data_IF_452132607619
#
_entry.id   IF_452132607619
#
_cell.length_a   1.000
_cell.length_b   1.000
_cell.length_c   1.000
_cell.angle_alpha   90.00
_cell.angle_beta   90.00
_cell.angle_gamma   90.00
#
_symmetry.space_group_name_H-M   'P 1'
#
loop_
_entity.id
_entity.type
_entity.pdbx_description
1 polymer ?
#
# COMPACT_ATOMS: atom_id res chain seq x y z
N UNK A 1 -36.61 -25.18 50.18
CA UNK A 1 -35.14 -24.76 50.16
C UNK A 1 -34.97 -25.85 48.87
N UNK A 2 -35.24 -25.76 47.69
CA UNK A 2 -35.18 -24.47 46.78
C UNK A 2 -34.36 -23.79 46.74
N UNK A 3 -33.78 -23.63 44.96
CA UNK A 3 -32.97 -22.78 44.42
C UNK A 3 -31.85 -23.74 43.97
N UNK A 4 -31.59 -24.54 42.83
CA UNK A 4 -31.23 -24.08 41.81
C UNK A 4 -30.31 -23.26 41.58
N UNK A 5 -29.76 -23.47 40.00
CA UNK A 5 -28.88 -22.84 39.30
C UNK A 5 -28.20 -21.80 39.49
N UNK A 6 -26.59 -21.37 39.49
CA UNK A 6 -25.59 -21.11 38.42
C UNK A 6 -24.34 -21.37 38.67
N UNK A 7 -23.96 -22.51 37.45
CA UNK A 7 -23.64 -21.62 36.65
C UNK A 7 -21.78 -21.70 36.89
N UNK A 8 -21.08 -22.26 36.33
CA UNK A 8 -19.85 -22.49 35.35
C UNK A 8 -19.00 -20.92 35.93
N UNK A 9 -18.26 -21.17 36.12
CA UNK A 9 -16.57 -20.52 35.36
C UNK A 9 -15.61 -20.53 36.69
N UNK A 10 -15.34 -21.42 36.60
CA UNK A 10 -13.04 -22.08 36.51
C UNK A 10 -12.87 -22.67 35.19
N UNK A 11 -13.14 -22.57 33.91
CA UNK A 11 -12.41 -22.67 33.02
C UNK A 11 -10.61 -22.51 33.67
N UNK A 12 -10.14 -23.09 33.98
CA UNK A 12 -8.52 -22.82 33.64
C UNK A 12 -8.04 -21.99 32.76
N UNK A 13 -7.38 -20.84 32.72
CA UNK A 13 -6.71 -19.84 32.34
C UNK A 13 -5.62 -20.63 31.31
N UNK A 14 -6.31 -20.90 30.24
CA UNK A 14 -5.60 -21.22 29.02
C UNK A 14 -4.46 -19.79 29.09
N UNK A 15 -3.55 -19.73 28.93
CA UNK A 15 -2.43 -18.94 29.40
C UNK A 15 -2.45 -18.02 27.11
N UNK A 16 -3.00 -16.81 27.55
CA UNK A 16 -3.20 -16.07 26.43
C UNK A 16 -2.05 -16.55 25.98
N UNK A 17 -1.70 -17.20 24.78
CA UNK A 17 -0.34 -17.02 24.18
C UNK A 17 0.52 -15.03 23.71
N UNK A 18 1.34 -15.61 24.02
CA UNK A 18 2.05 -14.27 24.27
C UNK A 18 1.62 -13.53 22.50
N UNK A 19 1.43 -12.53 22.54
CA UNK A 19 1.40 -11.70 21.58
C UNK A 19 1.53 -12.44 19.70
N UNK A 20 0.55 -12.36 19.19
CA UNK A 20 0.35 -12.15 17.60
C UNK A 20 0.79 -10.83 17.54
N UNK A 21 2.43 -10.61 16.91
CA UNK A 21 3.10 -8.83 16.36
C UNK A 21 1.86 -7.84 15.77
N UNK A 22 1.22 -7.22 15.87
CA UNK A 22 0.34 -5.99 15.32
C UNK A 22 0.81 -6.32 13.69
N UNK A 23 -0.13 -6.53 13.06
CA UNK A 23 -0.18 -6.74 11.48
C UNK A 23 0.53 -5.17 11.20
N UNK A 24 1.62 -5.28 10.41
CA UNK A 24 1.76 -4.16 10.04
C UNK A 24 1.43 -3.79 8.42
N UNK A 25 1.06 -2.92 8.03
CA UNK A 25 -0.01 -2.39 6.69
C UNK A 25 0.87 -1.54 5.91
N UNK A 26 2.01 -1.55 4.35
CA UNK A 26 2.35 -0.55 4.21
C UNK A 26 1.73 -0.63 2.68
N UNK A 27 2.36 0.97 2.14
CA UNK A 27 1.80 0.99 0.49
C UNK A 27 2.95 1.05 -0.17
N UNK A 28 2.94 0.82 -1.45
CA UNK A 28 4.11 1.26 -2.44
C UNK A 28 3.19 2.12 -3.20
N UNK A 29 3.35 3.31 -3.77
CA UNK A 29 2.72 3.82 -4.73
C UNK A 29 4.02 4.93 -5.82
N UNK A 30 3.74 4.83 -7.04
CA UNK A 30 4.27 5.66 -7.47
C UNK A 30 3.58 6.75 -8.46
N UNK A 31 3.86 7.83 -8.20
CA UNK A 31 2.97 8.90 -8.33
C UNK A 31 3.79 10.36 -9.24
N UNK A 32 3.37 10.43 -10.51
CA UNK A 32 3.66 11.66 -11.14
C UNK A 32 3.41 13.17 -10.68
N UNK A 33 3.78 13.94 -10.93
CA UNK A 33 3.69 15.54 -10.48
C UNK A 33 2.04 15.90 -9.15
N UNK A 34 1.84 15.21 -8.30
CA UNK A 34 0.67 15.04 -7.53
C UNK A 34 0.29 16.25 -7.06
N UNK A 35 -0.47 16.92 -6.82
CA UNK A 35 -0.76 18.17 -6.16
C UNK A 35 -0.88 17.56 -4.82
N UNK A 36 -0.50 18.80 -3.75
CA UNK A 36 -0.63 19.13 -2.04
C UNK A 36 -2.60 18.75 -1.72
N UNK A 37 -3.26 18.78 -2.62
CA UNK A 37 -4.56 18.43 -1.80
C UNK A 37 -4.93 17.05 -1.93
N UNK A 38 -4.55 16.38 -3.30
CA UNK A 38 -4.48 15.26 -3.83
C UNK A 38 -3.85 14.69 -3.05
N UNK A 39 -2.07 14.54 -2.70
CA UNK A 39 -1.88 14.06 -1.92
C UNK A 39 -2.33 13.65 -0.48
N UNK A 40 -2.57 14.66 0.21
CA UNK A 40 -3.27 15.26 1.18
C UNK A 40 -4.14 14.06 1.45
N UNK A 41 -5.43 14.22 1.00
CA UNK A 41 -6.28 13.31 0.60
C UNK A 41 -6.19 11.78 0.57
N UNK A 42 -5.16 11.60 -0.16
CA UNK A 42 -5.02 10.01 -0.67
C UNK A 42 -4.30 9.52 0.49
N UNK A 43 -3.42 10.35 1.16
CA UNK A 43 -2.61 10.12 2.32
C UNK A 43 -3.72 9.66 3.42
N UNK A 44 -4.14 10.71 3.86
CA UNK A 44 -5.59 10.73 4.73
C UNK A 44 -6.25 9.75 4.77
N UNK A 45 -7.24 9.25 3.70
CA UNK A 45 -7.37 8.41 3.02
C UNK A 45 -7.18 6.51 3.70
N UNK A 46 -5.91 6.70 3.53
CA UNK A 46 -5.18 5.27 3.46
C UNK A 46 -4.30 4.95 5.00
N UNK A 47 -3.94 5.95 5.53
CA UNK A 47 -3.54 6.03 7.19
C UNK A 47 -4.77 5.83 8.06
N UNK A 48 -6.13 6.54 7.52
CA UNK A 48 -7.32 6.39 8.39
C UNK A 48 -7.63 5.13 8.11
N UNK A 49 -7.60 4.49 7.26
CA UNK A 49 -8.04 3.10 7.20
C UNK A 49 -7.11 1.85 7.60
N UNK A 50 -6.10 2.29 8.54
CA UNK A 50 -4.95 1.63 9.24
C UNK A 50 -3.53 0.95 8.26
N UNK A 51 -3.69 1.58 7.36
CA UNK A 51 -2.04 1.31 6.73
C UNK A 51 -1.06 2.54 7.82
N UNK A 52 0.46 1.90 8.30
CA UNK A 52 0.86 2.72 9.00
C UNK A 52 2.08 3.06 7.77
N UNK A 53 2.27 2.76 6.95
CA UNK A 53 3.58 3.19 6.25
C UNK A 53 3.15 3.80 4.54
N UNK A 54 3.74 4.41 4.12
CA UNK A 54 3.88 4.61 2.81
C UNK A 54 4.85 5.07 1.52
N UNK A 55 5.30 3.93 1.39
CA UNK A 55 6.60 4.46 0.27
C UNK A 55 5.89 4.75 -0.53
N UNK A 56 6.21 6.04 -1.17
CA UNK A 56 6.09 7.34 -2.26
C UNK A 56 7.03 7.28 -3.11
N UNK A 57 7.10 6.92 -4.42
CA UNK A 57 7.99 7.13 -5.88
C UNK A 57 7.63 8.20 -6.21
N UNK A 58 8.23 9.01 -6.39
CA UNK A 58 7.86 10.52 -7.52
C UNK A 58 8.66 9.65 -8.59
N UNK A 59 7.75 10.32 -8.95
CA UNK A 59 8.03 9.70 -10.80
C UNK A 59 9.06 10.55 -11.74
N UNK A 60 8.77 11.89 -11.61
CA UNK A 60 9.05 12.69 -12.25
C UNK A 60 10.09 13.68 -11.69
N UNK A 61 11.12 14.01 -11.83
CA UNK A 61 12.32 14.89 -11.41
C UNK A 61 12.23 15.95 -10.79
N UNK A 62 11.36 16.65 -11.52
CA UNK A 62 10.98 17.90 -11.29
C UNK A 62 10.18 17.98 -9.88
N UNK A 63 9.11 16.51 -9.37
CA UNK A 63 8.40 17.35 -8.14
C UNK A 63 9.00 17.13 -7.35
N UNK A 64 8.59 18.48 -6.63
CA UNK A 64 9.17 18.83 -5.21
C UNK A 64 7.45 18.94 -4.73
N UNK A 65 7.37 18.07 -3.96
CA UNK A 65 6.28 17.46 -2.95
C UNK A 65 7.08 18.50 -1.64
N UNK A 66 6.38 19.29 -0.72
CA UNK A 66 6.72 19.61 0.21
C UNK A 66 7.20 18.74 1.40
N UNK A 67 7.72 17.68 1.21
CA UNK A 67 7.61 16.71 2.34
C UNK A 67 7.12 16.77 3.90
N UNK A 68 7.30 17.98 3.97
CA UNK A 68 6.37 18.89 5.13
C UNK A 68 4.88 18.50 5.00
N UNK A 69 3.95 18.09 4.09
CA UNK A 69 2.71 18.25 3.90
C UNK A 69 2.68 16.36 3.81
N UNK A 70 3.50 15.46 3.70
CA UNK A 70 3.53 14.51 4.25
C UNK A 70 4.06 13.99 5.44
N UNK A 71 4.74 14.66 6.10
CA UNK A 71 5.33 14.38 7.29
C UNK A 71 3.65 14.60 8.33
N UNK A 72 3.68 15.86 7.95
CA UNK A 72 2.39 16.55 9.22
C UNK A 72 1.09 15.25 9.00
N UNK A 73 0.68 15.08 7.61
CA UNK A 73 -0.34 13.82 7.37
C UNK A 73 0.14 12.70 7.93
N UNK A 74 1.19 12.16 7.94
CA UNK A 74 1.47 10.65 8.38
C UNK A 74 1.52 10.56 10.20
N UNK A 75 2.25 12.28 10.96
CA UNK A 75 2.24 12.49 12.25
C UNK A 75 0.30 12.32 12.74
N UNK A 76 -0.21 12.89 12.10
CA UNK A 76 -1.59 13.11 12.41
C UNK A 76 -2.13 11.71 12.68
N UNK A 77 -1.45 10.72 11.85
CA UNK A 77 -2.35 9.38 12.69
C UNK A 77 -1.35 8.46 12.73
N UNK A 78 -0.01 8.99 13.22
CA UNK A 78 0.83 8.00 13.78
C UNK A 78 1.43 7.23 12.45
N UNK A 79 1.56 7.69 11.56
CA UNK A 79 2.15 6.67 10.32
C UNK A 79 3.40 7.55 9.93
N UNK A 80 4.05 6.41 8.96
CA UNK A 80 4.90 7.13 8.15
C UNK A 80 4.84 7.32 6.49
N UNK A 81 5.41 7.91 5.93
CA UNK A 81 6.01 8.62 4.72
C UNK A 81 7.10 8.54 3.96
N UNK A 82 7.67 7.44 3.46
CA UNK A 82 9.23 7.77 2.86
C UNK A 82 8.86 8.15 1.75
N UNK A 83 9.37 9.24 1.26
CA UNK A 83 9.49 9.90 0.13
C UNK A 83 10.64 9.67 -0.65
N UNK A 84 10.93 8.36 -2.15
CA UNK A 84 12.32 8.33 -2.95
C UNK A 84 11.19 9.18 -4.24
N UNK A 85 12.89 10.16 -4.21
CA UNK A 85 12.44 11.07 -5.57
C UNK A 85 13.61 10.43 -6.88
N UNK A 86 12.68 10.50 -8.06
CA UNK A 86 13.53 9.97 -9.35
C UNK A 86 14.74 10.84 -9.66
N UNK A 87 15.97 10.40 -8.60
CA UNK A 87 17.07 10.41 -9.11
C UNK A 87 18.15 9.62 -9.34
N UNK A 88 19.62 10.37 -9.03
CA UNK A 88 21.09 9.07 -9.36
C UNK A 88 20.95 7.99 -8.03
N UNK A 89 20.59 7.74 -7.29
CA UNK A 89 20.49 7.51 -6.15
C UNK A 89 19.36 5.88 -6.23
N UNK A 90 17.91 6.59 -6.30
CA UNK A 90 17.17 5.55 -7.30
C UNK A 90 17.43 4.71 -8.40
N UNK A 91 18.06 5.38 -9.19
CA UNK A 91 18.82 4.61 -10.67
C UNK A 91 19.68 3.68 -10.30
N UNK A 92 20.49 3.73 -9.11
CA UNK A 92 21.50 3.59 -8.73
C UNK A 92 20.97 1.84 -7.91
N UNK A 93 19.95 2.01 -7.18
CA UNK A 93 19.29 1.24 -6.70
C UNK A 93 19.21 0.15 -6.98
N UNK A 94 17.84 0.65 -8.39
CA UNK A 94 17.37 -0.15 -9.58
C UNK A 94 18.59 -1.10 -10.36
N UNK A 95 19.81 -0.82 -10.20
CA UNK A 95 21.03 -1.13 -10.84
C UNK A 95 21.54 -2.36 -10.05
N UNK A 96 21.12 -2.51 -8.80
CA UNK A 96 21.32 -3.70 -7.87
C UNK A 96 20.37 -4.63 -8.06
N UNK A 97 18.91 -4.04 -8.11
CA UNK A 97 18.27 -4.87 -8.28
C UNK A 97 18.22 -6.68 -9.24
N UNK A 98 17.60 -7.74 -8.94
CA UNK A 98 18.03 -8.98 -9.68
C UNK A 98 16.75 -8.75 -11.37
N UNK A 99 16.02 -8.67 -10.86
CA UNK A 99 14.85 -7.79 -12.00
C UNK A 99 15.85 -7.08 -13.34
N UNK A 100 16.31 -5.95 -12.53
CA UNK A 100 17.12 -4.63 -13.59
C UNK A 100 17.37 -4.99 -15.03
N UNK A 101 18.06 -5.98 -14.86
CA UNK A 101 18.23 -6.81 -16.25
C UNK A 101 17.21 -6.81 -17.52
N UNK A 102 15.97 -6.90 -16.90
CA UNK A 102 14.77 -7.18 -17.41
C UNK A 102 14.40 -6.09 -18.46
N UNK A 103 14.67 -5.02 -17.53
CA UNK A 103 13.89 -3.73 -17.79
C UNK A 103 14.64 -2.70 -17.65
N UNK A 104 15.93 -2.87 -17.80
CA UNK A 104 16.91 -1.51 -18.08
C UNK A 104 17.14 -0.71 -19.70
N UNK A 105 16.23 -1.98 -20.77
CA UNK A 105 16.13 -1.31 -21.72
C UNK A 105 14.48 -0.19 -22.19
N UNK A 106 13.69 -0.03 -20.86
CA UNK A 106 12.60 0.40 -20.80
C UNK A 106 12.70 1.08 -20.02
N UNK A 107 13.47 2.46 -19.17
CA UNK A 107 13.44 3.00 -18.40
C UNK A 107 12.62 4.25 -19.13
N UNK A 108 11.99 4.39 -20.28
CA UNK A 108 11.50 5.43 -20.37
C UNK A 108 9.66 5.19 -20.11
N UNK A 109 10.00 3.59 -20.39
CA UNK A 109 8.41 2.81 -19.96
C UNK A 109 7.67 2.76 -18.58
N UNK A 110 6.82 3.73 -18.38
CA UNK A 110 6.08 4.22 -17.06
C UNK A 110 6.27 2.97 -15.99
N UNK A 111 5.47 1.75 -16.71
CA UNK A 111 5.61 0.42 -16.29
C UNK A 111 6.36 -0.16 -15.61
N UNK A 112 7.81 -0.11 -16.69
CA UNK A 112 8.68 -0.57 -16.26
C UNK A 112 9.56 -0.14 -14.92
N UNK A 113 9.49 1.28 -14.89
CA UNK A 113 9.44 2.22 -13.63
C UNK A 113 8.97 1.90 -12.34
N UNK A 114 7.57 1.21 -12.47
CA UNK A 114 6.98 1.10 -11.52
C UNK A 114 6.97 -0.01 -10.52
N UNK A 115 7.58 -1.00 -11.63
CA UNK A 115 8.15 -2.63 -11.51
C UNK A 115 8.95 -2.49 -10.56
N UNK A 116 10.03 -1.94 -10.92
CA UNK A 116 11.36 -1.46 -10.40
C UNK A 116 11.00 -0.55 -8.78
N UNK A 117 10.29 0.34 -8.58
CA UNK A 117 9.86 0.81 -7.75
C UNK A 117 9.64 0.15 -6.72
N UNK A 118 8.32 -0.89 -7.45
CA UNK A 118 7.64 -1.70 -6.09
C UNK A 118 8.84 -2.84 -5.57
N UNK A 119 10.13 -3.17 -6.46
CA UNK A 119 10.63 -3.89 -6.12
C UNK A 119 11.58 -4.16 -4.88
N UNK A 120 12.09 -2.29 -5.26
CA UNK A 120 12.95 -1.07 -4.37
C UNK A 120 11.78 -1.48 -2.63
N UNK A 121 10.52 -1.61 -3.00
CA UNK A 121 9.67 -1.13 -1.70
C UNK A 121 9.61 -2.30 -1.16
N UNK A 122 9.57 -3.84 -1.56
CA UNK A 122 9.66 -4.89 -1.53
C UNK A 122 10.94 -5.10 -0.23
N UNK A 123 11.95 -4.90 -1.16
CA UNK A 123 13.41 -4.53 -0.14
C UNK A 123 13.13 -3.96 1.09
N UNK A 124 12.60 -2.68 1.14
CA UNK A 124 12.30 -1.82 2.25
C UNK A 124 10.99 -2.39 3.29
N UNK A 125 10.35 -3.23 2.97
CA UNK A 125 9.24 -3.68 3.53
C UNK A 125 10.13 -4.59 4.87
N UNK A 126 11.04 -5.52 3.69
CA UNK A 126 11.53 -6.96 4.54
C UNK A 126 12.27 -6.46 5.75
N UNK A 127 12.98 -4.98 5.04
CA UNK A 127 13.82 -4.90 6.35
C UNK A 127 13.28 -4.05 7.33
N UNK A 128 12.29 -3.36 7.02
CA UNK A 128 11.25 -2.93 8.22
C UNK A 128 9.95 -3.89 9.01
N UNK A 129 10.22 -5.01 8.23
CA UNK A 129 9.39 -6.11 9.02
C UNK A 129 8.04 -6.01 8.72
N UNK A 130 7.70 -5.29 7.62
CA UNK A 130 6.32 -5.14 7.11
C UNK A 130 5.39 -6.52 6.63
N UNK A 131 4.31 -6.28 7.59
CA UNK A 131 3.76 -7.77 7.01
C UNK A 131 2.79 -8.02 5.79
N UNK A 132 2.15 -6.72 5.66
CA UNK A 132 1.89 -6.94 3.90
C UNK A 132 2.26 -5.24 3.13
N UNK A 133 2.61 -5.55 2.69
CA UNK A 133 3.14 -4.28 1.50
C UNK A 133 2.05 -4.04 0.35
N UNK A 134 1.12 -3.17 0.05
CA UNK A 134 -0.08 -3.27 -1.20
C UNK A 134 0.94 -2.20 -1.79
N UNK A 135 0.82 -2.93 -3.58
CA UNK A 135 1.06 -2.52 -4.50
C UNK A 135 -0.17 -1.53 -5.35
N UNK A 136 -0.79 -0.39 -5.28
CA UNK A 136 -1.91 0.35 -5.38
C UNK A 136 -1.38 2.55 -6.47
N UNK A 137 -2.27 2.66 -7.51
CA UNK A 137 -1.75 3.59 -8.19
C UNK A 137 -2.15 5.02 -7.16
N UNK A 138 -1.42 5.85 -7.69
CA UNK A 138 -1.92 7.45 -6.59
C UNK A 138 -3.62 7.88 -6.67
N UNK A 139 -3.73 7.37 -8.07
CA UNK A 139 -5.55 7.22 -7.96
C UNK A 139 -6.79 6.31 -7.66
N UNK A 140 -5.94 5.43 -7.32
CA UNK A 140 -6.58 4.08 -6.74
C UNK A 140 -7.39 4.33 -5.07
N UNK A 141 -8.01 3.38 -4.65
CA UNK A 141 -8.54 3.52 -3.22
C UNK A 141 -8.48 1.94 -2.82
N UNK A 142 -7.75 1.55 -1.69
CA UNK A 142 -8.26 0.30 -1.09
C UNK A 142 -9.82 0.44 -0.43
N UNK A 143 -10.68 -0.01 -1.04
CA UNK A 143 -11.85 -0.03 0.00
C UNK A 143 -12.19 -1.18 0.64
N UNK A 144 -12.40 -1.34 1.80
CA UNK A 144 -13.36 -2.50 2.45
C UNK A 144 -14.48 -1.98 2.91
N UNK A 145 -15.49 -2.95 3.36
CA UNK A 145 -16.76 -1.54 4.10
C UNK A 145 -16.59 -1.55 5.53
N UNK A 146 -15.26 -2.37 6.03
CA UNK A 146 -15.54 -2.01 7.27
C UNK A 146 -14.96 -0.66 8.10
N UNK A 147 -14.40 -0.20 6.71
CA UNK A 147 -13.27 1.43 6.52
C UNK A 147 -12.06 1.48 7.51
N UNK A 148 -11.48 -0.33 7.35
CA UNK A 148 -10.55 -0.73 7.98
C UNK A 148 -10.18 -1.73 7.07
N UNK A 149 -8.72 -2.18 6.98
CA UNK A 149 -7.92 -2.84 6.10
C UNK A 149 -7.36 -3.96 6.91
N UNK A 150 -7.11 -3.91 8.56
CA UNK A 150 -6.39 -4.91 9.40
C UNK A 150 -7.25 -5.71 9.23
N UNK A 151 -8.52 -6.36 9.30
CA UNK A 151 -9.37 -7.81 9.01
C UNK A 151 -9.49 -8.00 7.79
N UNK A 152 -9.44 -7.84 6.98
CA UNK A 152 -9.17 -8.34 5.16
C UNK A 152 -7.26 -8.49 5.35
N UNK A 153 -6.39 -8.26 5.85
CA UNK A 153 -5.27 -8.95 5.77
C UNK A 153 -5.23 -9.75 7.01
N UNK A 154 -5.36 -9.49 7.74
CA UNK A 154 -5.79 -11.19 8.88
C UNK A 154 -6.00 -11.90 8.64
N UNK A 155 -7.42 -11.68 7.59
CA UNK A 155 -8.01 -12.56 6.87
C UNK A 155 -7.04 -13.71 6.12
N UNK A 156 -6.26 -12.95 5.22
CA UNK A 156 -5.34 -13.32 4.27
C UNK A 156 -4.50 -13.92 5.41
N UNK A 157 -3.68 -13.44 6.01
CA UNK A 157 -2.78 -14.29 6.85
C UNK A 157 -2.72 -15.26 7.76
N UNK A 158 -4.29 -15.44 8.53
CA UNK A 158 -4.91 -16.64 8.89
C UNK A 158 -4.67 -17.53 8.02
N UNK A 159 -4.50 -17.79 6.84
CA UNK A 159 -3.69 -18.71 5.62
C UNK A 159 -2.87 -18.79 5.38
N UNK A 160 -2.38 -20.54 6.39
CA UNK A 160 -1.09 -20.71 5.96
C UNK A 160 -0.29 -20.09 4.81
N UNK A 161 -0.97 -20.63 3.48
CA UNK A 161 -0.47 -20.47 2.25
C UNK A 161 -0.93 -19.11 1.07
N UNK A 162 -0.70 -18.22 1.94
CA UNK A 162 -1.11 -16.91 0.90
C UNK A 162 -0.30 -16.38 1.18
N UNK A 163 0.61 -15.83 -0.05
CA UNK A 163 1.88 -15.09 0.48
C UNK A 163 1.59 -13.74 -0.69
N UNK A 164 0.70 -13.51 -1.68
CA UNK A 164 0.20 -12.14 -2.35
C UNK A 164 -1.06 -12.47 -2.72
N UNK A 165 -1.76 -11.54 -3.00
CA UNK A 165 -3.08 -11.45 -2.76
C UNK A 165 -3.13 -10.42 -4.52
N UNK A 166 -4.16 -10.35 -5.25
CA UNK A 166 -3.99 -9.65 -6.81
C UNK A 166 -5.42 -9.47 -6.34
N UNK A 167 -5.44 -8.27 -6.85
CA UNK A 167 -6.77 -6.94 -7.06
C UNK A 167 -7.31 -6.92 -8.28
N UNK A 168 -8.11 -7.20 -8.97
CA UNK A 168 -8.64 -6.56 -9.81
C UNK A 168 -8.94 -5.04 -9.91
N UNK A 169 -8.09 -4.39 -10.86
CA UNK A 169 -9.05 -3.02 -10.86
C UNK A 169 -10.65 -2.97 -11.48
N UNK A 170 -11.34 -2.17 -10.67
CA UNK A 170 -12.32 -1.60 -11.47
C UNK A 170 -12.20 -1.02 -12.48
N UNK A 171 -11.51 -0.87 -13.15
CA UNK A 171 -11.69 -0.11 -14.73
C UNK A 171 -12.53 -0.30 -15.42
N UNK A 172 -13.67 0.77 -15.58
CA UNK A 172 -15.06 0.73 -16.37
C UNK A 172 -13.97 1.17 -18.15
N UNK A 173 -13.92 -0.11 -18.69
CA UNK A 173 -13.52 0.31 -20.21
C UNK A 173 -14.63 0.61 -20.77
N UNK A 174 -14.12 1.88 -21.61
CA UNK A 174 -15.51 2.48 -22.60
C UNK A 174 -15.77 0.78 -23.22
N UNK A 175 -17.10 0.58 -23.43
CA UNK A 175 -17.13 -0.21 -24.94
C UNK A 175 -17.05 0.70 -26.28
N UNK A 176 -16.60 0.27 -27.41
CA UNK A 176 -15.79 0.91 -28.59
C UNK A 176 -17.11 1.82 -28.54
N UNK A 177 -16.75 3.00 -28.70
CA UNK A 177 -17.42 3.96 -29.50
C UNK A 177 -17.05 3.92 -30.59
N UNK A 178 -18.08 3.06 -32.06
CA UNK A 178 -17.52 2.99 -32.99
C UNK A 178 -17.93 4.86 -33.52
N UNK A 179 -17.12 5.11 -33.83
CA UNK A 179 -16.93 6.79 -34.54
C UNK A 179 -18.16 7.29 -35.11
N UNK A 180 -18.49 7.79 -34.73
CA UNK A 180 -19.77 8.17 -35.29
C UNK A 180 -19.40 9.06 -36.49
N UNK A 181 -20.04 9.23 -37.47
CA UNK A 181 -19.66 9.78 -38.85
C UNK A 181 -19.16 11.48 -38.46
N UNK A 182 -17.91 11.88 -39.24
CA UNK A 182 -17.37 13.29 -39.19
C UNK A 182 -18.80 14.14 -39.40
N UNK A 183 -18.95 14.34 -38.42
CA UNK A 183 -20.25 15.78 -38.91
C UNK A 183 -20.66 16.77 -40.00
N UNK A 184 -20.58 16.52 -41.47
CA UNK A 184 -20.60 17.38 -42.19
C UNK A 184 -21.57 18.59 -41.99
#
# INVERSE_FOLDING_TARGET
MKDEQEAQDVQSKESAGTSEDDLVLAICSTMKNPSKDVLQSWLSYHFSIGFSLVLLFLDDPSDDLSAATSEMVAKQFGGEVLITRHDERLRKEWESLTIFAEYRQKLDDQMARQILNAEVAVGIARKKKISWLLHIDGDELFFTPALDARPHFEMLSSKKNIYQAVYLNMEAMAEEEEPSEPFF
#
